data_IF_723527177392
#
_entry.id   IF_723527177392
#
_cell.length_a   1.000
_cell.length_b   1.000
_cell.length_c   1.000
_cell.angle_alpha   90.00
_cell.angle_beta   90.00
_cell.angle_gamma   90.00
#
_symmetry.space_group_name_H-M   'P 1'
#
loop_
_entity.id
_entity.type
_entity.pdbx_description
1 polymer ?
#
# COMPACT_ATOMS: atom_id res chain seq x y z
N UNK A 1 28.38 30.85 -42.08
CA UNK A 1 27.19 30.45 -41.08
C UNK A 1 26.97 28.85 -41.83
N UNK A 2 26.65 28.02 -41.36
CA UNK A 2 25.91 26.64 -41.94
C UNK A 2 27.11 25.54 -42.57
N UNK A 3 27.52 24.93 -41.66
CA UNK A 3 28.40 23.55 -42.29
C UNK A 3 27.47 22.76 -41.30
N UNK A 4 27.13 21.37 -42.10
CA UNK A 4 25.89 20.48 -42.18
C UNK A 4 26.46 19.13 -41.36
N UNK A 5 25.75 18.24 -41.04
CA UNK A 5 26.53 17.16 -40.04
C UNK A 5 26.60 16.06 -41.23
N UNK A 6 28.12 15.41 -40.57
CA UNK A 6 28.37 13.94 -41.46
C UNK A 6 28.21 13.18 -40.67
N UNK A 7 27.04 12.22 -41.11
CA UNK A 7 27.04 10.57 -40.65
C UNK A 7 28.33 10.14 -40.60
N UNK A 8 29.08 9.25 -40.00
CA UNK A 8 29.78 8.15 -40.48
C UNK A 8 29.04 6.73 -39.63
N UNK A 9 29.03 6.23 -41.10
CA UNK A 9 28.98 4.27 -40.73
C UNK A 9 29.83 4.05 -39.83
N UNK A 10 29.73 3.05 -38.95
CA UNK A 10 30.30 1.98 -38.40
C UNK A 10 30.66 0.79 -39.25
N UNK A 11 31.16 0.64 -40.02
CA UNK A 11 31.50 -0.62 -40.46
C UNK A 11 33.20 -0.74 -40.71
N UNK A 12 33.46 -1.73 -40.02
CA UNK A 12 35.09 -2.77 -39.80
C UNK A 12 34.72 -3.49 -39.04
N UNK A 13 35.07 -4.97 -39.57
CA UNK A 13 34.98 -6.47 -38.46
C UNK A 13 36.00 -7.05 -37.64
N UNK A 14 37.27 -5.76 -37.42
CA UNK A 14 38.91 -6.26 -37.69
C UNK A 14 39.29 -6.05 -36.40
N UNK A 15 38.65 -6.36 -35.09
CA UNK A 15 39.19 -6.10 -33.71
C UNK A 15 39.05 -7.30 -32.51
N UNK A 16 38.49 -8.52 -33.44
CA UNK A 16 37.99 -9.43 -31.63
C UNK A 16 39.11 -10.20 -31.85
N UNK A 17 39.96 -10.76 -32.53
CA UNK A 17 40.98 -12.17 -32.33
C UNK A 17 42.12 -11.53 -31.72
N UNK A 18 42.16 -10.58 -31.33
CA UNK A 18 43.42 -10.54 -30.61
C UNK A 18 43.51 -10.63 -29.02
N UNK A 19 42.08 -10.46 -28.76
CA UNK A 19 41.84 -10.48 -27.47
C UNK A 19 41.71 -12.31 -26.59
N UNK A 20 42.27 -13.25 -27.35
CA UNK A 20 42.46 -14.42 -26.75
C UNK A 20 43.52 -15.12 -26.15
N UNK A 21 44.81 -14.05 -26.21
CA UNK A 21 45.89 -14.87 -25.94
C UNK A 21 46.01 -14.68 -24.16
N UNK A 22 45.54 -14.09 -23.34
CA UNK A 22 45.95 -13.94 -21.98
C UNK A 22 45.34 -14.20 -20.81
N UNK A 23 44.68 -16.16 -21.40
CA UNK A 23 43.79 -16.89 -20.49
C UNK A 23 44.77 -17.82 -19.70
N UNK A 24 46.50 -18.01 -19.79
CA UNK A 24 47.41 -19.20 -19.17
C UNK A 24 47.93 -18.60 -18.34
N UNK A 25 48.06 -17.45 -17.13
CA UNK A 25 48.74 -17.54 -16.03
C UNK A 25 47.84 -17.12 -15.29
N UNK A 26 47.26 -17.25 -14.00
CA UNK A 26 46.55 -16.57 -13.29
C UNK A 26 45.85 -17.96 -11.58
N UNK A 27 46.37 -17.67 -10.81
CA UNK A 27 45.60 -18.59 -9.57
C UNK A 27 44.50 -19.13 -9.56
N UNK A 28 43.88 -19.71 -9.71
CA UNK A 28 43.00 -20.74 -9.44
C UNK A 28 41.37 -20.11 -8.79
N UNK A 29 40.58 -19.41 -10.12
CA UNK A 29 39.13 -19.06 -10.27
C UNK A 29 37.90 -20.28 -9.07
N UNK A 30 38.31 -20.66 -8.35
CA UNK A 30 37.37 -21.18 -7.13
C UNK A 30 37.23 -20.80 -6.11
N UNK A 31 37.79 -20.01 -5.52
CA UNK A 31 38.07 -19.01 -4.58
C UNK A 31 37.08 -18.20 -4.50
N UNK A 32 36.67 -17.66 -5.99
CA UNK A 32 35.37 -16.37 -6.05
C UNK A 32 33.92 -16.78 -5.53
N UNK A 33 33.94 -18.09 -5.46
CA UNK A 33 32.27 -18.07 -5.01
C UNK A 33 32.26 -18.11 -3.82
N UNK A 34 32.70 -18.32 -2.54
CA UNK A 34 32.91 -17.41 -1.17
C UNK A 34 32.15 -16.71 -0.85
N UNK A 35 30.85 -16.04 -1.32
CA UNK A 35 30.03 -14.88 -1.41
C UNK A 35 28.76 -16.06 -1.13
N UNK A 36 28.76 -16.75 -1.09
CA UNK A 36 27.33 -18.10 -1.30
C UNK A 36 27.17 -18.70 -0.40
N UNK A 37 28.06 -18.80 0.89
CA UNK A 37 27.41 -20.20 2.04
C UNK A 37 26.07 -19.73 2.02
N UNK A 38 25.45 -20.66 2.54
CA UNK A 38 24.31 -20.59 3.13
C UNK A 38 24.25 -19.94 4.62
N UNK A 39 23.63 -19.00 4.88
CA UNK A 39 23.47 -18.62 6.32
C UNK A 39 23.92 -19.30 7.54
N UNK A 40 24.73 -19.99 8.78
CA UNK A 40 24.32 -20.29 9.49
C UNK A 40 23.12 -20.38 10.53
N UNK A 41 22.41 -21.68 10.46
CA UNK A 41 20.87 -21.75 11.52
C UNK A 41 20.99 -20.70 12.47
N UNK A 42 20.05 -19.76 12.96
CA UNK A 42 20.29 -19.33 14.24
C UNK A 42 20.68 -19.82 15.54
N UNK A 43 21.21 -19.03 16.45
CA UNK A 43 21.28 -20.01 17.78
C UNK A 43 20.20 -20.13 18.47
N UNK A 44 20.54 -21.03 18.98
CA UNK A 44 19.25 -21.55 19.64
C UNK A 44 18.50 -20.70 20.58
N UNK A 45 19.04 -20.02 20.76
CA UNK A 45 18.68 -18.78 22.07
C UNK A 45 17.45 -17.59 20.79
N UNK A 46 18.55 -17.01 19.49
CA UNK A 46 17.32 -16.70 19.32
C UNK A 46 16.20 -17.56 18.60
N UNK A 47 16.39 -18.76 18.07
CA UNK A 47 14.89 -19.64 17.45
C UNK A 47 14.32 -19.73 18.41
N UNK A 48 14.60 -19.45 19.61
CA UNK A 48 13.62 -19.50 20.85
C UNK A 48 12.96 -18.13 21.44
N UNK A 49 13.60 -16.81 20.89
CA UNK A 49 12.72 -15.96 20.46
C UNK A 49 11.93 -15.45 19.32
N UNK A 50 12.36 -15.75 18.33
CA UNK A 50 11.34 -15.87 17.53
C UNK A 50 10.17 -16.56 17.25
N UNK A 51 10.60 -17.97 17.94
CA UNK A 51 8.90 -19.12 18.05
C UNK A 51 8.15 -18.52 18.87
N UNK A 52 8.48 -17.64 20.38
CA UNK A 52 7.59 -17.29 21.09
C UNK A 52 7.19 -15.88 20.48
N UNK A 53 7.78 -14.91 19.36
CA UNK A 53 7.22 -13.62 18.58
C UNK A 53 6.11 -14.14 17.96
N UNK A 54 6.29 -15.28 17.10
CA UNK A 54 5.50 -15.72 16.13
C UNK A 54 4.17 -16.51 17.01
N UNK A 55 4.20 -16.93 17.86
CA UNK A 55 2.95 -17.63 18.90
C UNK A 55 2.32 -16.28 19.43
N UNK A 56 3.36 -15.41 20.09
CA UNK A 56 2.22 -14.44 20.54
C UNK A 56 1.53 -13.55 19.76
N UNK A 57 2.53 -13.85 18.64
CA UNK A 57 1.44 -12.93 17.34
C UNK A 57 0.33 -13.67 17.19
N UNK A 58 0.43 -14.89 17.10
CA UNK A 58 -0.37 -15.74 16.54
C UNK A 58 -1.84 -15.73 17.85
N UNK A 59 -1.45 -15.57 18.88
CA UNK A 59 -2.60 -15.43 19.87
C UNK A 59 -3.32 -13.86 20.12
N UNK A 60 -2.02 -12.90 19.96
CA UNK A 60 -2.87 -11.34 19.33
C UNK A 60 -3.98 -11.29 18.14
N UNK A 61 -3.48 -12.52 16.68
CA UNK A 61 -3.94 -12.54 15.49
C UNK A 61 -5.59 -13.19 16.03
N UNK A 62 -5.29 -14.36 16.83
CA UNK A 62 -6.38 -15.08 16.87
C UNK A 62 -7.84 -14.01 18.15
N UNK A 63 -6.82 -13.28 19.13
CA UNK A 63 -7.75 -12.69 20.35
C UNK A 63 -8.75 -11.60 19.10
N UNK A 64 -7.92 -10.97 18.05
CA UNK A 64 -8.76 -9.87 17.34
C UNK A 64 -9.58 -10.54 16.37
N UNK A 65 -9.41 -11.58 15.56
CA UNK A 65 -10.24 -12.70 14.82
C UNK A 65 -11.57 -12.44 15.73
N UNK A 66 -11.90 -13.04 16.88
CA UNK A 66 -13.08 -13.13 17.91
C UNK A 66 -13.93 -12.00 18.25
N UNK A 67 -13.00 -10.70 18.12
CA UNK A 67 -13.72 -9.36 18.62
C UNK A 67 -13.84 -8.76 17.23
N UNK A 68 -13.05 -8.93 16.49
CA UNK A 68 -13.71 -8.21 15.29
C UNK A 68 -15.44 -8.18 14.86
N UNK A 69 -15.92 -9.65 14.75
CA UNK A 69 -17.28 -9.46 14.31
C UNK A 69 -17.99 -8.69 15.81
N UNK A 70 -17.74 -8.34 16.62
CA UNK A 70 -18.55 -7.58 17.74
C UNK A 70 -18.15 -6.09 17.43
N UNK A 71 -17.13 -5.97 17.43
CA UNK A 71 -16.72 -4.55 16.62
C UNK A 71 -17.38 -4.07 15.55
N UNK A 72 -17.46 -4.47 14.70
CA UNK A 72 -17.57 -4.04 13.00
C UNK A 72 -19.06 -4.35 13.26
N UNK A 73 -20.51 -5.10 13.87
CA UNK A 73 -21.62 -4.72 14.35
C UNK A 73 -21.79 -3.88 15.33
N UNK A 74 -21.33 -3.14 16.04
CA UNK A 74 -21.28 -1.57 16.52
C UNK A 74 -21.25 -0.95 15.81
N UNK A 75 -20.02 -1.13 14.85
CA UNK A 75 -19.71 0.05 13.57
C UNK A 75 -20.72 0.42 12.53
N UNK A 76 -21.31 -0.85 12.17
CA UNK A 76 -22.39 -0.70 11.28
C UNK A 76 -23.68 -0.31 11.72
N UNK A 77 -24.08 -0.41 13.38
CA UNK A 77 -24.99 -0.04 13.96
C UNK A 77 -25.31 2.00 14.10
N UNK A 78 -23.79 1.97 14.05
CA UNK A 78 -23.77 3.62 14.34
C UNK A 78 -23.88 4.52 12.85
N UNK A 79 -23.19 3.42 11.95
CA UNK A 79 -23.10 3.66 10.46
C UNK A 79 -24.77 4.07 9.91
N UNK A 80 -26.02 3.08 10.06
CA UNK A 80 -26.81 3.31 9.80
C UNK A 80 -27.99 4.57 10.91
N UNK A 81 -27.61 4.73 11.95
CA UNK A 81 -28.05 5.87 12.64
C UNK A 81 -27.78 6.99 12.10
N UNK A 82 -26.47 7.19 11.55
CA UNK A 82 -25.97 8.42 11.18
C UNK A 82 -26.86 8.44 9.71
N UNK A 83 -26.93 7.90 8.56
CA UNK A 83 -27.24 7.92 7.47
C UNK A 83 -28.81 8.23 7.52
N UNK A 84 -29.68 7.28 8.52
CA UNK A 84 -31.27 7.98 8.71
C UNK A 84 -30.77 9.37 8.93
N UNK A 85 -30.36 9.77 9.92
CA UNK A 85 -30.75 11.00 10.92
C UNK A 85 -29.88 12.06 9.31
N UNK A 86 -29.08 11.37 8.65
CA UNK A 86 -28.53 12.34 7.60
C UNK A 86 -29.73 13.28 6.64
N UNK A 87 -30.72 11.38 6.25
CA UNK A 87 -31.69 11.62 5.12
C UNK A 87 -32.35 12.41 5.69
N UNK A 88 -32.72 12.58 7.07
CA UNK A 88 -33.82 13.47 7.83
C UNK A 88 -33.73 14.68 7.56
N UNK A 89 -32.43 14.86 8.02
CA UNK A 89 -32.04 16.60 7.61
C UNK A 89 -31.59 16.85 6.73
N UNK A 90 -31.48 16.09 5.48
CA UNK A 90 -31.13 16.32 4.10
C UNK A 90 -32.89 16.66 3.33
N UNK A 91 -33.99 15.66 4.01
CA UNK A 91 -35.09 16.06 3.71
C UNK A 91 -35.62 17.03 4.27
N UNK A 92 -35.62 17.65 5.64
CA UNK A 92 -36.22 18.58 6.09
C UNK A 92 -35.63 19.74 5.64
N UNK A 93 -34.49 20.27 4.47
CA UNK A 93 -33.89 21.38 4.61
C UNK A 93 -34.07 21.58 2.93
N UNK A 94 -34.24 20.02 2.33
CA UNK A 94 -34.19 20.08 0.09
C UNK A 94 -35.48 19.77 0.01
N UNK A 95 -36.25 19.72 0.72
CA UNK A 95 -38.07 19.11 0.61
C UNK A 95 -38.46 20.24 -0.29
N UNK A 96 -38.47 21.86 -0.41
CA UNK A 96 -38.78 22.83 -1.13
C UNK A 96 -38.14 23.15 -2.55
N UNK A 97 -37.22 21.78 -2.66
CA UNK A 97 -36.16 23.25 -4.06
C UNK A 97 -36.50 21.85 -5.19
N UNK A 98 -36.84 22.54 -6.35
CA UNK A 98 -37.58 22.09 -7.06
C UNK A 98 -36.23 21.30 -8.04
N UNK A 99 -36.64 20.09 -8.06
CA UNK A 99 -35.73 19.33 -9.01
C UNK A 99 -34.58 18.50 -8.19
N UNK A 100 -34.44 18.71 -6.93
CA UNK A 100 -33.39 17.84 -5.87
C UNK A 100 -34.60 16.61 -5.76
N UNK A 101 -33.36 15.57 -5.90
CA UNK A 101 -33.51 13.66 -5.73
C UNK A 101 -33.21 13.72 -4.46
N UNK A 102 -33.63 13.47 -3.24
CA UNK A 102 -33.18 12.45 -2.27
C UNK A 102 -32.63 11.36 -2.74
N UNK A 103 -31.27 10.73 -2.16
CA UNK A 103 -30.71 9.36 -2.03
C UNK A 103 -29.52 9.66 -2.70
N UNK A 104 -28.97 8.15 -3.05
CA UNK A 104 -27.56 7.75 -3.45
C UNK A 104 -27.46 8.49 -5.40
N UNK A 105 -26.73 9.44 -5.31
CA UNK A 105 -25.99 9.95 -6.54
C UNK A 105 -25.29 8.47 -7.44
N UNK A 106 -25.64 7.56 -7.20
CA UNK A 106 -24.83 6.50 -7.65
C UNK A 106 -26.03 5.75 -8.35
N UNK A 107 -25.52 5.08 -9.29
CA UNK A 107 -27.13 4.47 -10.12
C UNK A 107 -27.06 2.82 -9.62
N UNK A 108 -26.34 3.14 -8.72
CA UNK A 108 -25.91 1.28 -8.18
C UNK A 108 -27.06 1.19 -7.02
N UNK A 109 -27.75 -0.31 -6.75
CA UNK A 109 -28.49 -0.70 -5.69
C UNK A 109 -27.55 -0.68 -4.44
N UNK A 110 -25.97 -0.78 -4.77
CA UNK A 110 -24.90 -1.24 -3.29
C UNK A 110 -25.06 0.30 -2.18
N UNK A 111 -25.29 -0.18 -1.21
CA UNK A 111 -24.84 0.79 0.19
C UNK A 111 -23.45 1.23 0.31
N UNK A 112 -23.21 2.73 0.22
CA UNK A 112 -22.11 3.27 0.26
C UNK A 112 -21.59 3.62 1.61
N UNK A 113 -20.55 3.64 2.06
CA UNK A 113 -20.30 4.45 3.41
C UNK A 113 -20.08 5.86 3.21
N UNK A 114 -20.54 7.11 3.65
CA UNK A 114 -20.00 7.92 2.90
C UNK A 114 -18.74 8.90 3.54
N UNK A 115 -17.40 9.11 2.49
CA UNK A 115 -16.23 9.40 2.66
C UNK A 115 -16.06 11.08 3.13
N UNK A 116 -17.06 11.73 3.17
CA UNK A 116 -16.99 13.31 3.67
C UNK A 116 -18.07 13.57 4.98
N UNK A 117 -17.62 13.47 5.69
CA UNK A 117 -18.43 14.01 6.82
C UNK A 117 -18.77 15.71 7.40
N UNK A 118 -19.33 16.15 6.99
CA UNK A 118 -19.64 17.84 7.44
C UNK A 118 -19.41 18.16 9.06
N UNK A 119 -18.15 18.66 9.33
CA UNK A 119 -17.63 18.63 10.93
C UNK A 119 -17.97 20.12 11.26
N UNK A 120 -18.46 20.53 12.38
CA UNK A 120 -18.92 22.00 12.91
C UNK A 120 -17.44 22.71 12.41
N UNK A 121 -17.58 23.99 11.37
CA UNK A 121 -16.71 24.67 11.03
C UNK A 121 -15.04 25.14 12.39
N UNK A 122 -14.37 25.09 12.50
CA UNK A 122 -13.33 25.17 13.36
C UNK A 122 -13.35 26.45 13.75
N UNK A 123 -13.90 27.65 13.07
CA UNK A 123 -14.61 29.19 13.85
C UNK A 123 -15.06 29.10 15.22
N UNK A 124 -16.30 28.04 15.33
CA UNK A 124 -17.25 27.62 16.08
C UNK A 124 -16.55 27.12 17.35
N UNK A 125 -14.88 26.53 17.59
CA UNK A 125 -14.62 25.78 18.14
C UNK A 125 -13.49 26.83 19.39
N UNK A 126 -13.37 28.04 18.87
CA UNK A 126 -12.30 28.64 19.29
C UNK A 126 -12.98 29.84 19.97
N UNK A 127 -14.76 30.05 20.43
CA UNK A 127 -15.53 30.79 21.31
C UNK A 127 -15.05 30.52 22.87
N UNK A 128 -14.12 31.02 23.38
CA UNK A 128 -14.31 31.12 24.68
C UNK A 128 -15.54 31.58 25.54
N UNK A 129 -16.30 31.07 26.13
CA UNK A 129 -17.57 31.15 26.54
C UNK A 129 -17.41 32.71 27.34
#
# INVERSE_FOLDING_TARGET
MVQGASVRRITSPASWESAHSDFTSGPRALESYSCFSPLPPPSPQIARLTYYGSELAREKVWARLHLIPLLEAENDRDLVRRQIAEAERERALMGDVKGWKMGSVYNSNRVIKPRYGYGPDEELQEKPA
#
